data_IF_198228851324
#
_entry.id   IF_198228851324
#
_cell.length_a   1.000
_cell.length_b   1.000
_cell.length_c   1.000
_cell.angle_alpha   90.00
_cell.angle_beta   90.00
_cell.angle_gamma   90.00
#
_symmetry.space_group_name_H-M   'P 1'
#
loop_
_entity.id
_entity.type
_entity.pdbx_description
1 polymer ?
#
# COMPACT_ATOMS: atom_id res chain seq x y z
N UNK A 1 -19.00 21.03 21.20
CA UNK A 1 -18.93 19.79 20.69
C UNK A 1 -18.86 20.65 19.06
N UNK A 2 -17.92 19.84 18.05
CA UNK A 2 -17.75 20.37 16.99
C UNK A 2 -18.85 19.41 16.46
N UNK A 3 -19.16 20.28 14.91
CA UNK A 3 -20.41 19.70 14.37
C UNK A 3 -19.82 18.40 13.41
N UNK A 4 -20.01 17.71 13.19
CA UNK A 4 -19.44 16.72 12.21
C UNK A 4 -19.20 16.86 11.06
N UNK A 5 -18.10 16.64 10.51
CA UNK A 5 -18.10 17.01 9.20
C UNK A 5 -18.64 15.74 7.79
N UNK A 6 -19.59 16.56 7.41
CA UNK A 6 -20.88 15.92 6.46
C UNK A 6 -19.96 14.69 5.88
N UNK A 7 -20.49 13.35 5.93
CA UNK A 7 -19.61 12.70 5.19
C UNK A 7 -19.51 13.12 3.46
N UNK A 8 -18.52 12.34 2.93
CA UNK A 8 -18.41 12.82 1.77
C UNK A 8 -19.07 12.19 0.60
N UNK A 9 -19.68 11.20 1.23
CA UNK A 9 -20.72 10.56 0.15
C UNK A 9 -21.69 9.63 0.73
N UNK A 10 -23.09 10.13 1.27
CA UNK A 10 -23.83 9.25 2.11
C UNK A 10 -25.03 8.38 1.22
N UNK A 11 -24.81 8.94 0.03
CA UNK A 11 -25.96 8.46 -0.62
C UNK A 11 -26.13 6.86 -1.14
N UNK A 12 -25.05 5.93 -0.67
CA UNK A 12 -25.54 4.22 -0.66
C UNK A 12 -24.86 3.59 0.44
N UNK A 13 -24.74 4.14 1.80
CA UNK A 13 -24.78 3.27 2.94
C UNK A 13 -25.41 2.03 3.31
N UNK A 14 -24.93 1.37 3.40
CA UNK A 14 -25.43 -0.41 3.55
C UNK A 14 -25.80 -0.32 4.95
N UNK A 15 -27.06 -0.12 5.49
CA UNK A 15 -27.30 -0.33 6.87
C UNK A 15 -26.01 -1.06 7.55
N UNK A 16 -25.49 -0.44 8.48
CA UNK A 16 -24.11 -0.90 9.19
C UNK A 16 -25.32 -1.71 10.87
N UNK A 17 -25.37 -2.93 10.72
CA UNK A 17 -25.62 -3.59 12.34
C UNK A 17 -24.54 -3.16 12.91
N UNK A 18 -25.04 -2.39 14.51
CA UNK A 18 -24.21 -2.25 15.71
C UNK A 18 -23.76 -3.00 15.95
N UNK A 19 -22.63 -3.18 16.78
CA UNK A 19 -22.34 -4.47 17.64
C UNK A 19 -22.22 -4.20 18.69
N UNK A 20 -23.48 -5.32 19.45
CA UNK A 20 -23.14 -5.00 20.75
C UNK A 20 -21.86 -5.55 22.06
N UNK A 21 -21.62 -4.32 22.74
CA UNK A 21 -20.06 -4.67 23.12
C UNK A 21 -20.23 -5.50 24.43
N UNK A 22 -19.24 -6.50 24.45
CA UNK A 22 -19.40 -7.11 25.79
C UNK A 22 -17.90 -7.04 26.00
N UNK A 23 -17.72 -7.27 27.65
CA UNK A 23 -16.21 -7.87 28.19
C UNK A 23 -15.46 -8.76 27.37
N UNK A 24 -16.08 -10.03 26.78
CA UNK A 24 -15.73 -11.18 26.35
C UNK A 24 -15.73 -11.00 25.04
N UNK A 25 -16.34 -10.02 24.11
CA UNK A 25 -16.21 -9.65 22.82
C UNK A 25 -14.85 -9.08 22.59
N UNK A 26 -14.26 -7.48 23.46
CA UNK A 26 -13.74 -6.92 23.58
C UNK A 26 -12.46 -7.57 23.94
N UNK A 27 -12.25 -8.51 24.50
CA UNK A 27 -11.32 -9.55 25.21
C UNK A 27 -10.62 -10.25 23.46
N UNK A 28 -11.87 -11.02 23.27
CA UNK A 28 -11.81 -11.37 21.75
C UNK A 28 -10.87 -10.53 20.66
N UNK A 29 -11.50 -9.46 20.59
CA UNK A 29 -11.38 -8.35 19.45
C UNK A 29 -9.43 -7.75 19.80
N UNK A 30 -9.16 -7.55 21.35
CA UNK A 30 -7.70 -7.40 20.94
C UNK A 30 -7.26 -8.70 21.41
N UNK A 31 -7.33 -9.68 21.77
CA UNK A 31 -6.43 -10.59 21.15
C UNK A 31 -6.25 -11.07 19.60
N UNK A 32 -6.85 -10.34 18.74
CA UNK A 32 -7.21 -10.36 17.52
C UNK A 32 -5.63 -9.41 17.09
N UNK A 33 -5.34 -8.30 17.70
CA UNK A 33 -4.79 -7.69 17.70
C UNK A 33 -2.97 -8.10 17.45
N UNK A 34 -2.31 -8.08 15.71
CA UNK A 34 -1.46 -8.30 15.65
C UNK A 34 -0.09 -8.44 16.27
N UNK A 35 0.81 -9.14 16.49
CA UNK A 35 2.44 -8.92 17.37
C UNK A 35 2.68 -7.97 16.26
N UNK A 36 3.87 -7.06 17.09
CA UNK A 36 4.40 -5.87 16.29
C UNK A 36 5.46 -6.67 15.20
N UNK A 37 5.98 -8.29 15.55
CA UNK A 37 7.09 -8.63 14.17
C UNK A 37 6.03 -9.11 13.40
N UNK A 38 4.69 -9.69 13.23
CA UNK A 38 3.95 -9.89 12.49
C UNK A 38 3.38 -8.39 11.09
N UNK A 39 3.08 -7.40 12.58
CA UNK A 39 2.98 -6.33 11.33
C UNK A 39 3.81 -5.89 10.82
N UNK A 40 5.62 -5.85 11.14
CA UNK A 40 6.70 -5.59 10.96
C UNK A 40 6.90 -6.16 9.05
N UNK A 41 6.38 -7.64 9.49
CA UNK A 41 6.81 -8.82 8.09
C UNK A 41 5.73 -8.10 7.10
N UNK A 42 4.05 -7.97 7.43
CA UNK A 42 3.70 -7.39 6.50
C UNK A 42 3.56 -5.68 6.06
N UNK A 43 4.66 -4.71 6.30
CA UNK A 43 4.94 -3.67 5.69
C UNK A 43 4.86 -2.67 6.54
N UNK A 44 4.12 -2.96 8.15
CA UNK A 44 3.92 -1.58 8.55
C UNK A 44 4.92 -1.32 9.50
N UNK A 45 5.12 0.07 9.89
CA UNK A 45 6.40 0.92 10.34
C UNK A 45 6.01 1.12 11.83
N UNK A 46 6.76 -0.02 12.49
CA UNK A 46 6.51 0.26 14.02
C UNK A 46 7.33 0.83 14.77
N UNK A 47 8.72 1.48 14.48
CA UNK A 47 9.46 2.52 14.38
C UNK A 47 9.38 3.90 13.81
N UNK A 48 10.11 4.96 14.29
CA UNK A 48 10.78 6.23 13.61
C UNK A 48 11.70 5.65 12.37
N UNK A 49 11.83 6.31 11.39
CA UNK A 49 13.09 5.25 9.91
C UNK A 49 14.20 5.74 10.67
N UNK A 50 15.10 5.26 10.68
CA UNK A 50 16.34 5.38 10.78
C UNK A 50 16.75 6.95 9.12
N UNK A 51 17.79 6.90 9.21
CA UNK A 51 18.40 8.44 8.34
C UNK A 51 18.75 7.20 7.24
N UNK A 52 19.19 6.01 7.58
CA UNK A 52 18.81 5.12 6.02
C UNK A 52 17.81 4.41 5.37
N UNK A 53 17.07 4.33 6.34
CA UNK A 53 15.50 3.63 5.75
C UNK A 53 15.22 5.46 4.99
N UNK A 54 15.17 6.70 5.65
CA UNK A 54 14.69 7.52 5.12
C UNK A 54 15.55 7.74 3.77
N UNK A 55 16.57 7.65 3.58
CA UNK A 55 17.52 7.93 2.62
C UNK A 55 17.37 6.99 0.95
N UNK A 56 17.05 5.54 1.51
CA UNK A 56 16.71 4.89 1.06
C UNK A 56 15.14 4.75 -0.07
N UNK A 57 14.45 6.09 0.84
CA UNK A 57 13.27 6.11 0.03
C UNK A 57 13.27 7.22 -1.06
N UNK A 58 14.44 7.98 -1.16
CA UNK A 58 14.63 9.10 -2.21
C UNK A 58 14.78 8.23 -3.76
N UNK A 59 14.03 8.76 -4.82
CA UNK A 59 13.44 7.94 -5.97
C UNK A 59 13.79 9.18 -7.00
N UNK A 60 14.50 8.67 -8.30
CA UNK A 60 15.09 8.91 -9.20
C UNK A 60 14.29 10.12 -9.84
N UNK A 61 14.74 10.73 -10.10
CA UNK A 61 13.56 12.33 -11.01
C UNK A 61 13.38 11.47 -12.37
N UNK A 62 14.17 11.31 -13.28
CA UNK A 62 14.00 10.41 -14.38
C UNK A 62 12.93 9.50 -14.37
N UNK A 63 13.21 8.19 -14.02
CA UNK A 63 12.31 6.94 -14.08
C UNK A 63 11.11 6.67 -13.10
N UNK A 64 11.22 7.35 -11.56
CA UNK A 64 10.79 7.49 -10.46
C UNK A 64 10.98 6.20 -9.33
N UNK A 65 12.04 5.38 -9.55
CA UNK A 65 11.97 4.48 -9.47
C UNK A 65 13.10 4.42 -7.62
N UNK A 66 13.23 3.88 -7.02
CA UNK A 66 13.60 4.04 -5.38
C UNK A 66 15.55 3.80 -5.86
N UNK A 67 15.74 4.79 -5.47
CA UNK A 67 17.29 5.41 -5.53
C UNK A 67 18.70 3.92 -4.34
N UNK A 68 18.90 2.56 -4.66
CA UNK A 68 19.06 1.69 -4.29
C UNK A 68 20.37 2.17 -3.42
N UNK A 69 20.91 1.91 -2.04
CA UNK A 69 22.11 2.46 -1.65
C UNK A 69 23.61 1.66 -2.28
N UNK A 70 23.05 0.89 -3.23
CA UNK A 70 24.12 0.08 -3.79
C UNK A 70 24.61 0.52 -5.05
N UNK A 71 23.55 1.63 -5.81
CA UNK A 71 23.47 2.60 -6.88
C UNK A 71 24.72 3.63 -6.77
N UNK A 72 24.52 4.05 -5.48
CA UNK A 72 25.32 5.26 -4.77
C UNK A 72 26.39 5.20 -4.51
N UNK A 73 26.97 4.00 -3.91
CA UNK A 73 28.35 3.31 -3.62
C UNK A 73 29.23 2.86 -4.91
N UNK A 74 28.16 2.72 -6.01
CA UNK A 74 28.82 2.47 -6.97
C UNK A 74 29.36 3.83 -8.21
N UNK A 75 28.46 4.49 -7.59
CA UNK A 75 28.59 5.49 -8.47
C UNK A 75 30.00 6.71 -8.08
N UNK A 76 29.96 6.77 -6.38
CA UNK A 76 31.07 7.55 -6.06
C UNK A 76 32.50 6.37 -6.26
N UNK A 77 32.55 5.55 -6.43
CA UNK A 77 33.37 4.62 -6.64
C UNK A 77 34.14 4.56 -7.82
N UNK A 78 33.30 4.96 -9.20
CA UNK A 78 33.48 5.52 -10.65
C UNK A 78 34.12 7.25 -10.28
N UNK A 79 33.31 7.97 -9.40
CA UNK A 79 33.42 9.32 -9.34
C UNK A 79 34.75 9.76 -8.78
N UNK A 80 35.77 8.14 -7.93
CA UNK A 80 36.54 8.37 -7.44
C UNK A 80 38.03 7.91 -8.52
N UNK A 81 37.08 6.48 -9.35
CA UNK A 81 38.12 5.99 -10.59
C UNK A 81 38.76 7.36 -11.73
N UNK A 82 37.48 8.06 -11.96
CA UNK A 82 37.61 9.07 -13.25
C UNK A 82 37.98 10.25 -12.69
N UNK A 83 38.06 10.56 -11.22
CA UNK A 83 38.84 11.73 -10.35
C UNK A 83 40.09 11.67 -10.38
N UNK A 84 41.17 10.39 -10.54
CA UNK A 84 41.87 9.86 -10.03
C UNK A 84 43.16 10.55 -10.57
N UNK A 85 44.14 11.43 -10.74
CA UNK A 85 44.99 12.40 -11.63
C UNK A 85 45.88 10.97 -12.67
N UNK A 86 45.53 11.01 -14.17
CA UNK A 86 46.43 9.91 -14.76
C UNK A 86 47.83 10.31 -14.36
N UNK A 87 48.50 8.94 -13.78
CA UNK A 87 49.90 9.00 -14.58
C UNK A 87 50.68 8.93 -15.41
N UNK A 88 51.16 10.04 -15.99
CA UNK A 88 51.95 10.12 -17.16
C UNK A 88 53.11 8.73 -16.84
N UNK A 89 52.49 8.12 -18.10
CA UNK A 89 53.53 7.24 -18.53
C UNK A 89 54.03 7.08 -20.14
N UNK A 90 55.25 8.07 -19.85
CA UNK A 90 55.82 8.52 -21.04
C UNK A 90 56.73 7.13 -21.86
N UNK A 91 56.29 6.74 -22.97
CA UNK A 91 57.08 5.68 -23.66
C UNK A 91 56.72 6.47 -25.34
N UNK A 92 57.38 6.48 -26.09
CA UNK A 92 57.36 6.75 -27.75
C UNK A 92 56.65 5.45 -28.41
N UNK A 93 56.46 5.80 -29.31
CA UNK A 93 56.21 5.97 -30.73
C UNK A 93 56.49 4.10 -31.53
N UNK A 94 55.66 4.13 -32.40
CA UNK A 94 55.57 3.82 -33.86
C UNK A 94 54.21 3.91 -34.50
N UNK A 95 53.61 4.12 -35.73
CA UNK A 95 53.07 3.79 -36.62
C UNK A 95 53.06 3.34 -37.71
N UNK A 96 52.30 2.86 -38.30
CA UNK A 96 51.23 2.92 -39.41
C UNK A 96 49.97 1.92 -39.91
N UNK A 97 49.06 2.13 -41.05
CA UNK A 97 48.39 2.90 -41.11
C UNK A 97 46.92 2.02 -41.06
N UNK A 98 45.86 3.08 -41.09
CA UNK A 98 44.62 2.61 -41.78
C UNK A 98 43.90 1.61 -42.29
N UNK A 99 43.09 1.00 -41.71
CA UNK A 99 41.99 0.70 -42.66
C UNK A 99 40.22 1.59 -42.11
N UNK A 100 39.87 1.36 -42.76
CA UNK A 100 38.39 2.01 -42.43
C UNK A 100 37.40 1.00 -42.11
N UNK A 101 37.37 0.92 -40.52
CA UNK A 101 36.13 0.17 -40.37
C UNK A 101 35.19 0.54 -39.46
N UNK A 102 34.33 1.03 -39.21
CA UNK A 102 32.89 2.28 -38.46
C UNK A 102 32.81 0.78 -37.81
N UNK A 103 33.22 1.00 -36.55
CA UNK A 103 32.93 -0.21 -35.70
C UNK A 103 31.82 0.95 -34.32
N UNK A 104 30.68 0.41 -35.23
CA UNK A 104 29.70 1.50 -34.01
C UNK A 104 29.96 0.20 -32.55
N UNK A 105 30.38 1.41 -32.06
CA UNK A 105 30.56 0.75 -30.54
C UNK A 105 29.28 -0.23 -30.10
N UNK A 106 28.95 -1.52 -29.86
CA UNK A 106 27.84 -2.07 -29.14
C UNK A 106 27.65 -1.48 -27.81
N UNK A 107 27.46 -0.48 -27.87
CA UNK A 107 27.09 -0.13 -25.54
C UNK A 107 26.37 -1.01 -25.43
N UNK A 108 26.97 -2.04 -24.00
CA UNK A 108 26.49 -2.61 -23.51
C UNK A 108 25.19 -2.77 -23.26
N UNK A 109 23.95 -2.58 -23.45
CA UNK A 109 22.82 -2.43 -22.64
C UNK A 109 22.62 -2.89 -21.44
N UNK A 110 23.16 -3.65 -20.41
CA UNK A 110 23.61 -4.24 -19.35
C UNK A 110 24.39 -2.99 -18.44
N UNK A 111 24.87 -1.90 -19.11
CA UNK A 111 25.15 -1.06 -18.37
C UNK A 111 24.21 -0.12 -17.74
N UNK A 112 23.20 0.51 -18.40
CA UNK A 112 21.97 1.35 -18.54
C UNK A 112 21.28 1.09 -17.33
N UNK A 113 20.98 1.21 -15.81
CA UNK A 113 20.45 1.14 -14.72
C UNK A 113 19.28 2.01 -15.00
N UNK A 114 19.74 3.13 -15.26
CA UNK A 114 18.29 4.10 -15.46
C UNK A 114 17.49 4.52 -16.63
N UNK A 115 16.57 3.74 -17.21
CA UNK A 115 15.90 3.86 -18.47
C UNK A 115 14.49 4.40 -18.17
N UNK A 116 14.48 5.48 -18.95
CA UNK A 116 13.06 6.45 -18.43
C UNK A 116 12.79 7.49 -19.95
N UNK A 117 11.96 8.23 -19.96
CA UNK A 117 11.15 9.00 -21.16
C UNK A 117 11.66 10.66 -20.50
N UNK A 118 12.53 11.02 -21.47
CA UNK A 118 12.92 12.25 -21.29
C UNK A 118 11.82 13.44 -21.02
N UNK A 119 10.41 13.09 -21.91
CA UNK A 119 9.65 14.06 -22.72
C UNK A 119 8.13 13.46 -21.54
N UNK A 120 7.26 14.44 -21.62
CA UNK A 120 6.06 13.91 -20.95
C UNK A 120 5.35 13.45 -21.74
N UNK A 121 4.16 12.37 -21.12
CA UNK A 121 3.12 11.99 -21.54
C UNK A 121 1.86 13.04 -21.67
N UNK A 122 1.50 13.37 -23.17
CA UNK A 122 0.56 14.19 -23.54
C UNK A 122 -0.21 13.29 -24.48
N UNK A 123 -1.65 13.11 -24.17
CA UNK A 123 -2.55 11.96 -24.81
C UNK A 123 -2.53 11.04 -25.30
N UNK A 124 -1.67 10.44 -24.25
CA UNK A 124 -1.63 8.96 -23.86
C UNK A 124 -0.03 8.82 -25.13
N UNK A 125 0.91 9.69 -25.33
CA UNK A 125 1.84 9.75 -26.16
C UNK A 125 3.52 10.38 -25.51
N UNK A 126 4.44 10.18 -25.59
CA UNK A 126 5.44 10.76 -24.93
C UNK A 126 6.06 11.80 -25.97
N UNK A 127 6.45 13.02 -25.77
CA UNK A 127 6.75 13.85 -26.02
C UNK A 127 8.47 13.53 -27.12
N UNK A 128 8.81 13.05 -26.26
CA UNK A 128 10.45 12.76 -26.66
C UNK A 128 10.79 11.75 -27.50
N UNK A 129 9.68 10.65 -27.74
CA UNK A 129 9.66 9.99 -28.86
C UNK A 129 8.52 9.31 -29.89
N UNK A 130 7.58 10.00 -29.44
CA UNK A 130 6.18 9.96 -29.73
C UNK A 130 5.17 8.66 -29.86
N UNK A 131 6.08 7.78 -29.46
CA UNK A 131 5.38 6.62 -28.67
C UNK A 131 3.84 6.49 -27.86
N UNK A 132 3.39 5.43 -28.19
CA UNK A 132 2.19 5.61 -27.02
C UNK A 132 2.84 5.44 -25.35
N UNK A 133 2.28 5.90 -24.64
CA UNK A 133 2.35 5.69 -23.21
C UNK A 133 2.17 4.06 -22.49
N UNK A 134 1.52 3.71 -23.28
CA UNK A 134 0.31 2.20 -22.95
C UNK A 134 1.73 1.25 -23.60
N UNK A 135 2.65 0.60 -23.09
CA UNK A 135 3.69 -0.73 -23.14
C UNK A 135 4.43 -0.81 -23.73
N UNK A 136 5.39 0.45 -24.02
CA UNK A 136 6.69 0.82 -24.98
C UNK A 136 8.03 0.81 -24.01
N UNK A 137 8.02 0.48 -24.16
CA UNK A 137 10.38 0.66 -23.46
C UNK A 137 10.48 2.15 -23.10
N UNK A 138 11.64 2.30 -22.65
CA UNK A 138 11.78 3.72 -22.27
C UNK A 138 12.57 3.99 -23.62
N UNK A 139 12.71 4.82 -24.08
CA UNK A 139 13.54 6.17 -25.24
C UNK A 139 14.75 6.04 -24.42
N UNK A 140 15.51 6.52 -23.10
CA UNK A 140 16.42 7.21 -22.90
C UNK A 140 16.82 6.09 -21.55
N UNK A 141 18.18 6.28 -21.50
CA UNK A 141 18.54 5.57 -20.14
C UNK A 141 19.89 6.50 -20.01
N UNK A 142 20.45 5.90 -18.79
CA UNK A 142 21.45 6.81 -17.61
C UNK A 142 22.34 5.30 -16.99
N UNK A 143 23.73 5.39 -17.02
CA UNK A 143 23.99 4.49 -15.84
C UNK A 143 23.36 4.25 -14.55
N UNK A 144 23.29 5.64 -13.80
CA UNK A 144 23.26 5.54 -12.19
C UNK A 144 21.42 6.24 -12.52
N UNK A 145 21.02 6.25 -11.25
CA UNK A 145 19.69 7.01 -10.93
C UNK A 145 20.17 8.33 -10.22
N UNK A 146 19.46 9.45 -10.98
CA UNK A 146 19.58 10.82 -10.57
C UNK A 146 18.86 11.50 -9.38
N UNK A 147 19.58 11.36 -7.83
CA UNK A 147 18.12 11.71 -6.63
C UNK A 147 17.99 13.20 -6.54
N UNK A 148 16.63 13.81 -6.89
CA UNK A 148 16.68 15.05 -6.36
C UNK A 148 17.64 15.55 -5.17
N UNK A 149 17.77 16.53 -5.25
CA UNK A 149 18.11 17.24 -4.17
C UNK A 149 17.39 17.80 -3.32
N UNK A 150 17.14 18.17 -2.16
CA UNK A 150 16.35 18.30 -0.97
C UNK A 150 16.70 19.62 -0.25
N UNK A 151 16.28 20.31 0.00
CA UNK A 151 16.57 21.34 1.28
C UNK A 151 16.86 20.45 2.59
N UNK A 152 17.78 21.78 3.61
CA UNK A 152 18.85 20.70 5.07
C UNK A 152 16.91 20.21 5.64
N UNK A 153 16.64 18.68 5.84
CA UNK A 153 15.92 18.32 7.21
C UNK A 153 14.64 18.24 5.98
N UNK A 154 14.67 18.95 4.37
CA UNK A 154 12.62 19.13 3.60
C UNK A 154 12.53 17.13 3.97
N UNK A 155 13.22 16.81 3.47
CA UNK A 155 13.17 15.34 3.12
C UNK A 155 12.63 14.49 4.48
N UNK A 156 13.98 14.60 5.07
CA UNK A 156 13.28 13.80 6.34
C UNK A 156 12.19 14.24 6.83
N UNK A 157 11.72 15.68 7.32
CA UNK A 157 10.10 16.28 7.26
C UNK A 157 8.74 14.99 7.30
N UNK A 158 9.31 14.83 5.86
CA UNK A 158 8.38 14.65 4.96
C UNK A 158 8.18 12.92 5.18
N UNK A 159 9.53 12.09 5.46
CA UNK A 159 9.17 10.83 6.20
C UNK A 159 9.04 10.67 7.70
N UNK A 160 8.97 11.91 8.34
CA UNK A 160 9.03 11.56 10.02
C UNK A 160 7.59 11.05 10.28
N UNK A 161 7.49 10.05 10.83
CA UNK A 161 6.11 9.01 11.50
C UNK A 161 5.84 9.39 12.51
N UNK A 162 4.61 9.12 13.18
CA UNK A 162 4.37 10.16 14.53
C UNK A 162 3.94 8.70 15.32
N UNK A 163 4.17 8.49 16.27
CA UNK A 163 3.42 7.68 17.37
C UNK A 163 2.24 7.85 18.02
N UNK A 164 0.77 6.91 18.08
CA UNK A 164 -0.20 7.64 18.77
C UNK A 164 0.18 8.45 19.81
N UNK A 165 -0.30 9.08 20.46
CA UNK A 165 0.25 10.10 21.71
C UNK A 165 -0.48 9.26 22.84
N UNK A 166 0.82 9.40 23.75
CA UNK A 166 0.16 9.05 25.49
C UNK A 166 -0.34 9.94 26.15
N UNK A 167 -1.55 10.25 26.01
CA UNK A 167 -1.37 11.92 27.42
C UNK A 167 -2.41 10.93 28.54
N UNK A 168 -1.70 11.41 29.66
CA UNK A 168 -2.16 10.69 30.69
C UNK A 168 -3.46 11.74 31.37
N UNK A 169 -3.35 12.46 30.65
CA UNK A 169 -4.20 13.93 31.51
C UNK A 169 -4.92 14.35 30.72
N UNK A 170 -5.08 14.25 29.37
CA UNK A 170 -6.73 13.85 28.71
C UNK A 170 -7.19 12.33 28.60
N UNK A 171 -7.99 12.37 29.28
CA UNK A 171 -8.95 11.38 28.43
C UNK A 171 -9.42 11.91 27.51
N UNK A 172 -9.47 11.68 26.25
CA UNK A 172 -9.97 11.84 24.84
C UNK A 172 -10.89 11.02 25.29
N UNK A 173 -12.12 11.07 24.47
CA UNK A 173 -13.51 10.08 24.30
C UNK A 173 -12.66 8.78 23.42
N UNK A 174 -11.72 8.12 23.67
CA UNK A 174 -11.20 7.59 22.40
C UNK A 174 -12.19 6.49 22.65
N UNK A 175 -12.31 6.01 21.13
CA UNK A 175 -12.96 5.00 20.68
C UNK A 175 -12.03 3.39 21.56
N UNK A 176 -13.13 2.33 21.68
CA UNK A 176 -12.63 1.26 21.92
C UNK A 176 -11.86 0.45 20.90
N UNK A 177 -12.42 0.97 19.77
CA UNK A 177 -12.04 0.43 18.29
C UNK A 177 -12.42 0.77 17.38
N UNK A 178 -12.05 1.73 15.94
CA UNK A 178 -12.18 2.28 15.18
C UNK A 178 -11.60 1.37 13.66
N UNK A 179 -12.31 1.84 12.71
CA UNK A 179 -12.72 0.84 11.34
C UNK A 179 -11.81 2.04 10.74
N UNK A 180 -10.67 1.74 9.94
CA UNK A 180 -10.43 3.17 9.02
C UNK A 180 -10.59 2.44 7.18
N UNK A 181 -10.06 3.28 6.27
CA UNK A 181 -9.66 2.66 4.78
C UNK A 181 -9.52 4.44 4.50
N UNK A 182 -8.32 4.78 3.71
CA UNK A 182 -7.25 5.29 2.92
C UNK A 182 -7.46 5.78 1.46
N UNK A 183 -7.86 6.59 0.66
CA UNK A 183 -7.29 6.65 -0.58
C UNK A 183 -5.96 7.71 -1.09
N UNK A 184 -5.38 6.87 -2.05
CA UNK A 184 -3.85 7.31 -2.13
C UNK A 184 -3.93 8.04 -3.48
N UNK A 185 -3.41 9.40 -4.22
CA UNK A 185 -3.20 9.40 -5.48
C UNK A 185 -1.43 9.26 -5.38
N UNK A 186 -1.27 9.47 -6.66
CA UNK A 186 0.18 10.24 -6.85
C UNK A 186 0.97 11.15 -7.20
N UNK A 187 1.87 11.78 -6.30
CA UNK A 187 2.51 12.55 -6.19
C UNK A 187 3.50 13.31 -7.52
N UNK A 188 3.83 14.40 -7.78
CA UNK A 188 4.63 14.85 -8.72
C UNK A 188 6.08 14.15 -8.47
N UNK A 189 6.58 14.01 -7.80
CA UNK A 189 7.83 12.86 -7.21
C UNK A 189 7.53 11.47 -7.46
N UNK A 190 6.51 10.92 -7.73
CA UNK A 190 5.95 9.37 -7.87
C UNK A 190 5.64 8.49 -6.40
N UNK A 191 5.62 9.62 -5.39
CA UNK A 191 5.15 8.65 -4.27
C UNK A 191 3.21 8.72 -4.30
N UNK A 192 2.84 7.72 -3.13
CA UNK A 192 1.78 7.99 -2.98
C UNK A 192 1.81 8.59 -1.61
N UNK A 193 0.46 9.69 -2.01
CA UNK A 193 -0.31 10.73 -1.07
C UNK A 193 -1.49 10.28 -0.47
N UNK A 194 -1.59 10.65 0.95
CA UNK A 194 -3.19 10.66 0.69
C UNK A 194 -4.07 11.74 0.40
N UNK A 195 -5.34 11.17 0.11
CA UNK A 195 -6.30 11.99 -0.82
C UNK A 195 -7.69 12.02 -0.20
N UNK A 196 -7.98 11.01 0.58
CA UNK A 196 -9.33 10.59 1.04
C UNK A 196 -9.07 9.89 2.41
N UNK A 197 -9.37 9.93 3.92
CA UNK A 197 -9.25 9.69 4.96
C UNK A 197 -10.78 8.85 5.46
N UNK A 198 -10.81 7.56 5.77
CA UNK A 198 -12.49 7.40 6.55
C UNK A 198 -11.86 6.39 7.60
N UNK A 199 -12.55 7.40 8.53
CA UNK A 199 -12.98 6.44 9.99
C UNK A 199 -14.29 6.32 10.61
N UNK A 200 -14.18 4.83 10.96
CA UNK A 200 -16.06 4.92 11.39
C UNK A 200 -15.37 4.07 13.24
N UNK A 201 -16.41 4.05 13.46
CA UNK A 201 -16.91 3.53 15.38
C UNK A 201 -16.81 1.84 14.73
N UNK A 202 -16.03 1.47 15.55
CA UNK A 202 -15.97 -0.16 15.26
C UNK A 202 -17.81 -1.08 15.70
N UNK A 203 -17.98 0.11 16.77
CA UNK A 203 -19.28 -1.38 17.21
C UNK A 203 -20.52 -0.38 16.73
N UNK A 204 -21.00 0.27 16.70
CA UNK A 204 -22.18 1.49 16.57
C UNK A 204 -21.96 1.50 14.94
N UNK A 205 -21.02 1.69 14.53
CA UNK A 205 -20.46 1.49 12.53
C UNK A 205 -21.22 2.98 12.41
N UNK A 206 -20.91 4.09 13.15
CA UNK A 206 -21.31 5.49 12.60
C UNK A 206 -20.01 6.06 12.54
N UNK A 207 -19.93 6.71 11.27
CA UNK A 207 -18.77 7.61 10.61
C UNK A 207 -18.38 9.24 11.90
N UNK A 208 -17.09 8.53 12.16
CA UNK A 208 -16.22 9.62 13.00
C UNK A 208 -15.36 10.33 12.09
N UNK A 209 -15.09 9.84 10.85
CA UNK A 209 -14.36 11.03 10.08
C UNK A 209 -14.40 10.42 8.64
N UNK A 210 -15.11 11.35 7.72
CA UNK A 210 -14.96 11.20 5.72
C UNK A 210 -14.67 12.30 5.25
N UNK A 211 -13.26 12.30 4.94
CA UNK A 211 -12.86 13.84 4.73
C UNK A 211 -11.85 13.96 3.67
N UNK A 212 -12.26 14.44 2.19
CA UNK A 212 -11.01 14.75 1.43
C UNK A 212 -9.79 15.16 1.76
N UNK A 213 -8.43 14.83 1.57
CA UNK A 213 -7.47 15.34 2.24
C UNK A 213 -6.81 16.30 1.06
N UNK A 214 -6.37 17.47 1.03
CA UNK A 214 -5.70 18.22 0.07
C UNK A 214 -4.33 17.72 0.33
N UNK A 215 -3.29 17.11 -0.81
CA UNK A 215 -1.91 17.17 0.07
C UNK A 215 -1.52 17.87 -0.20
N UNK A 216 0.11 18.05 0.23
CA UNK A 216 1.26 19.02 0.32
C UNK A 216 2.19 19.17 -1.00
N UNK A 217 1.96 18.32 -1.42
CA UNK A 217 2.66 18.05 -2.65
C UNK A 217 1.96 18.06 -4.23
N UNK A 218 1.78 18.56 -5.23
CA UNK A 218 1.50 18.41 -6.53
C UNK A 218 0.97 17.03 -7.18
N UNK A 219 -0.27 17.13 -7.08
CA UNK A 219 -0.69 15.45 -7.60
C UNK A 219 -0.89 15.31 -9.34
N UNK A 220 -0.21 13.92 -9.77
CA UNK A 220 -0.36 13.88 -10.99
C UNK A 220 -1.35 13.37 -11.53
N UNK A 221 -1.89 12.32 -10.30
CA UNK A 221 -2.78 11.48 -10.49
C UNK A 221 -3.44 11.27 -9.29
N UNK A 222 -4.43 11.11 -9.44
CA UNK A 222 -5.90 11.37 -8.19
C UNK A 222 -5.97 9.80 -8.20
N UNK A 223 -5.44 8.55 -9.12
CA UNK A 223 -6.07 7.38 -9.09
C UNK A 223 -7.47 7.11 -8.96
N UNK A 224 -8.49 7.90 -9.37
CA UNK A 224 -9.88 7.96 -9.63
C UNK A 224 -10.47 6.36 -9.73
N UNK A 225 -9.93 5.73 -10.70
CA UNK A 225 -10.32 4.50 -10.68
C UNK A 225 -10.12 3.38 -9.57
N UNK A 226 -9.32 3.34 -8.67
CA UNK A 226 -9.27 2.47 -7.24
C UNK A 226 -9.79 4.16 -6.36
N UNK A 227 -9.76 5.05 -6.21
CA UNK A 227 -9.89 5.66 -5.48
C UNK A 227 -11.02 6.41 -5.22
N UNK A 228 -11.98 6.89 -6.05
CA UNK A 228 -12.93 7.21 -6.54
C UNK A 228 -12.90 9.19 -6.37
N UNK A 229 -12.03 9.31 -6.25
CA UNK A 229 -11.41 10.76 -5.87
C UNK A 229 -11.24 11.22 -7.15
N UNK A 230 -11.57 12.43 -8.07
CA UNK A 230 -11.76 13.15 -9.42
C UNK A 230 -10.90 14.36 -8.72
N UNK A 231 -10.11 15.05 -9.60
CA UNK A 231 -9.81 16.18 -9.62
C UNK A 231 -11.09 17.35 -9.45
N UNK A 232 -11.82 17.30 -9.62
CA UNK A 232 -13.10 17.96 -9.80
C UNK A 232 -13.99 17.87 -8.39
N UNK A 233 -13.33 17.01 -7.80
CA UNK A 233 -14.13 16.14 -6.37
C UNK A 233 -13.44 17.66 -5.60
N UNK A 234 -11.94 16.84 -5.23
CA UNK A 234 -10.98 17.46 -4.74
C UNK A 234 -10.94 19.15 -4.51
N UNK A 235 -10.63 19.57 -6.03
CA UNK A 235 -10.96 20.94 -6.35
C UNK A 235 -12.37 22.07 -6.08
N UNK A 236 -13.15 21.25 -5.87
CA UNK A 236 -14.63 21.88 -5.46
C UNK A 236 -14.44 22.00 -3.91
N UNK A 237 -14.09 20.58 -3.23
CA UNK A 237 -13.91 20.53 -1.23
C UNK A 237 -13.10 21.58 -1.18
N UNK A 238 -11.91 21.74 -1.94
CA UNK A 238 -11.22 23.07 -1.57
C UNK A 238 -11.63 24.47 -1.92
N UNK A 239 -12.60 24.71 -2.78
CA UNK A 239 -12.90 25.75 -3.11
C UNK A 239 -14.10 25.69 -2.13
N UNK A 240 -15.12 24.42 -1.56
CA UNK A 240 -16.11 24.91 -0.53
C UNK A 240 -15.32 24.70 1.17
N UNK A 241 -14.11 24.62 1.43
CA UNK A 241 -12.99 24.80 2.92
C UNK A 241 -13.74 23.94 3.53
N UNK A 242 -14.02 22.40 2.54
CA UNK A 242 -14.34 20.88 2.64
C UNK A 242 -13.12 19.73 3.37
N UNK A 243 -12.18 20.03 2.89
CA UNK A 243 -10.51 19.20 3.54
C UNK A 243 -10.45 19.17 4.20
N UNK A 244 -9.40 18.70 4.61
CA UNK A 244 -8.07 18.69 5.72
C UNK A 244 -7.35 18.88 4.62
N UNK A 245 -6.11 19.96 4.76
CA UNK A 245 -5.27 20.50 4.74
C UNK A 245 -3.80 19.66 4.90
N UNK A 246 -3.14 18.88 4.10
CA UNK A 246 -2.14 18.22 4.56
C UNK A 246 -2.61 17.28 5.17
N UNK A 247 -1.36 16.23 5.24
CA UNK A 247 -1.05 14.62 6.35
C UNK A 247 -1.50 15.22 7.80
N UNK A 248 -0.88 16.34 8.36
CA UNK A 248 -0.70 16.62 9.82
C UNK A 248 -2.15 16.96 10.19
N UNK A 249 -3.24 17.94 9.22
CA UNK A 249 -4.47 17.63 9.80
C UNK A 249 -5.75 17.02 9.46
N UNK A 250 -5.28 15.91 8.58
CA UNK A 250 -5.98 14.18 8.81
C UNK A 250 -5.38 13.74 10.09
N UNK A 251 -4.32 13.57 10.39
CA UNK A 251 -4.05 13.12 11.59
C UNK A 251 -4.30 13.82 12.96
N UNK A 252 -4.63 15.04 12.97
CA UNK A 252 -5.21 16.04 14.07
C UNK A 252 -6.39 15.44 14.14
N UNK A 253 -6.64 15.06 13.12
CA UNK A 253 -8.99 14.76 12.98
C UNK A 253 -9.00 13.51 13.39
N UNK A 254 -8.12 12.91 13.25
CA UNK A 254 -8.06 10.96 13.26
C UNK A 254 -7.82 10.36 15.25
N UNK A 255 -7.12 11.29 14.96
CA UNK A 255 -6.40 11.58 16.51
C UNK A 255 -7.43 11.81 17.57
N UNK A 256 -8.61 12.40 17.82
CA UNK A 256 -9.32 12.78 18.33
C UNK A 256 -10.00 11.37 18.92
N UNK A 257 -10.32 10.96 17.99
CA UNK A 257 -11.28 9.17 18.41
C UNK A 257 -9.83 8.07 18.47
N UNK A 258 -8.84 8.25 18.83
CA UNK A 258 -7.60 6.78 18.95
C UNK A 258 -6.76 7.77 20.09
N UNK A 259 -6.60 6.50 20.88
CA UNK A 259 -5.80 6.37 21.83
C UNK A 259 -4.63 5.64 21.10
N UNK A 260 -3.63 5.40 22.91
CA UNK A 260 -2.17 4.27 22.24
C UNK A 260 -3.13 2.51 22.52
N UNK A 261 -4.35 2.88 23.09
CA UNK A 261 -4.99 1.65 22.99
C UNK A 261 -5.80 0.90 22.25
N UNK A 262 -6.48 2.33 21.29
CA UNK A 262 -7.56 2.45 20.94
C UNK A 262 -6.94 1.04 19.64
N UNK A 263 -8.18 -0.02 19.41
CA UNK A 263 -7.99 -1.01 18.55
C UNK A 263 -8.07 -0.32 16.64
N UNK A 264 -7.40 -0.71 15.76
CA UNK A 264 -7.54 0.05 14.42
C UNK A 264 -7.60 -1.23 13.57
N UNK A 265 -8.84 -1.32 13.13
CA UNK A 265 -9.07 -2.28 11.71
C UNK A 265 -8.82 -1.93 10.74
N UNK A 266 -8.63 -2.57 9.90
CA UNK A 266 -8.60 -2.92 8.65
C UNK A 266 -8.63 -3.71 7.38
N UNK A 267 -8.22 -3.41 6.02
CA UNK A 267 -7.51 -4.78 5.20
C UNK A 267 -6.52 -4.13 4.31
N UNK A 268 -5.38 -5.09 4.97
CA UNK A 268 -3.79 -4.62 4.51
C UNK A 268 -3.49 -3.40 4.84
N UNK A 269 -4.07 -2.74 5.69
CA UNK A 269 -3.64 -1.35 6.51
C UNK A 269 -2.42 -0.26 6.19
N UNK A 270 -1.56 -1.65 6.10
CA UNK A 270 0.07 -0.96 6.09
C UNK A 270 0.19 0.13 5.52
N UNK A 271 -0.36 0.20 4.03
CA UNK A 271 -0.42 1.20 2.88
C UNK A 271 -0.81 2.87 3.67
N UNK A 272 -2.09 2.43 4.47
CA UNK A 272 -3.28 3.88 4.94
C UNK A 272 -2.54 4.58 6.47
N UNK A 273 -1.93 3.53 7.25
CA UNK A 273 -0.81 3.85 8.11
C UNK A 273 0.59 4.70 7.77
N UNK A 274 0.91 3.97 6.70
CA UNK A 274 2.04 4.97 6.04
C UNK A 274 1.49 5.89 5.33
N UNK A 275 0.52 6.49 4.27
CA UNK A 275 0.23 7.48 3.87
C UNK A 275 0.00 8.69 4.82
N UNK A 276 -0.65 8.18 5.86
CA UNK A 276 -0.83 8.58 6.84
C UNK A 276 0.00 9.31 8.33
N UNK A 277 1.86 9.05 7.77
CA UNK A 277 2.84 8.74 8.37
C UNK A 277 2.86 8.05 10.13
N UNK A 278 2.34 7.32 10.50
CA UNK A 278 1.41 6.89 11.57
C UNK A 278 1.71 5.61 12.45
N UNK A 279 2.64 5.78 13.13
CA UNK A 279 2.21 4.51 13.95
C UNK A 279 1.59 4.25 14.98
N UNK A 280 1.01 3.12 15.00
CA UNK A 280 -0.16 2.55 15.91
C UNK A 280 0.12 0.64 16.30
N UNK A 281 -0.03 0.47 16.78
CA UNK A 281 0.49 -1.16 17.68
C UNK A 281 -0.84 -1.78 17.93
N UNK A 282 -2.04 -1.51 18.40
CA UNK A 282 -3.29 -2.39 18.61
C UNK A 282 -3.68 -2.39 16.84
N UNK A 283 -3.41 -2.86 16.38
CA UNK A 283 -3.48 -3.37 14.60
C UNK A 283 -4.41 -4.86 14.47
N UNK A 284 -6.10 -4.56 13.96
CA UNK A 284 -6.57 -5.61 13.75
C UNK A 284 -6.23 -5.50 12.18
N UNK A 285 -5.56 -6.30 11.11
CA UNK A 285 -5.72 -6.71 9.60
C UNK A 285 -6.29 -7.91 9.38
N UNK A 286 -7.63 -7.36 8.95
CA UNK A 286 -8.94 -8.68 7.92
C UNK A 286 -7.85 -9.58 7.18
N UNK A 287 -7.09 -9.02 6.10
CA UNK A 287 -6.42 -9.66 5.37
C UNK A 287 -4.94 -10.58 6.11
N UNK A 288 -4.76 -9.88 7.12
CA UNK A 288 -3.79 -11.06 8.04
C UNK A 288 -4.60 -11.93 8.94
N UNK A 289 -5.35 -11.82 8.89
CA UNK A 289 -6.68 -12.65 9.81
C UNK A 289 -6.71 -14.29 8.54
N UNK A 290 -7.15 -14.05 7.72
CA UNK A 290 -7.53 -14.71 6.35
C UNK A 290 -6.48 -15.25 5.64
N UNK A 291 -5.44 -14.66 5.76
CA UNK A 291 -4.13 -15.62 5.59
C UNK A 291 -3.66 -16.47 6.78
N UNK A 292 -3.61 -16.36 7.58
CA UNK A 292 -3.60 -17.65 8.96
C UNK A 292 -4.70 -18.46 9.00
N UNK A 293 -5.58 -18.14 8.79
CA UNK A 293 -6.85 -19.13 8.20
C UNK A 293 -6.25 -19.84 7.26
N UNK A 294 -6.38 -19.33 6.40
CA UNK A 294 -5.76 -20.01 4.75
C UNK A 294 -4.72 -20.83 5.29
N UNK A 295 -3.94 -20.56 6.03
CA UNK A 295 -3.14 -21.35 6.41
C UNK A 295 -3.14 -22.47 7.15
N UNK A 296 -3.82 -22.23 8.19
CA UNK A 296 -3.71 -23.06 9.29
C UNK A 296 -4.80 -24.12 8.76
N UNK A 297 -5.85 -23.81 7.63
CA UNK A 297 -6.78 -24.71 7.00
C UNK A 297 -6.06 -25.73 5.83
N UNK A 298 -4.76 -25.36 5.28
CA UNK A 298 -3.81 -26.08 4.45
C UNK A 298 -2.92 -27.10 5.45
N UNK A 299 -2.97 -26.89 6.53
CA UNK A 299 -1.81 -27.57 7.61
C UNK A 299 -3.33 -28.65 7.54
N UNK A 300 -4.58 -28.62 8.24
CA UNK A 300 -5.33 -29.10 9.00
C UNK A 300 -5.74 -30.49 7.21
N UNK A 301 -6.10 -29.87 6.24
CA UNK A 301 -6.02 -30.64 5.04
C UNK A 301 -4.86 -31.51 4.85
N UNK A 302 -3.18 -30.35 4.83
CA UNK A 302 -2.51 -31.59 5.01
C UNK A 302 -1.85 -33.06 6.25
N UNK A 303 -2.65 -32.66 7.35
CA UNK A 303 -2.84 -33.78 8.35
C UNK A 303 -3.81 -34.88 7.65
N UNK A 304 -5.04 -34.07 7.41
CA UNK A 304 -6.36 -35.04 6.95
C UNK A 304 -5.74 -36.21 5.70
N UNK A 305 -5.31 -35.62 4.92
CA UNK A 305 -4.91 -36.27 3.46
C UNK A 305 -3.51 -37.25 3.84
N UNK A 306 -2.75 -37.27 4.95
CA UNK A 306 -1.67 -38.59 5.66
C UNK A 306 -2.37 -39.08 6.42
N UNK A 307 -3.35 -39.08 7.32
CA UNK A 307 -4.28 -39.75 7.91
C UNK A 307 -4.93 -41.05 7.23
N UNK A 308 -5.67 -40.11 6.37
CA UNK A 308 -6.12 -41.03 4.87
C UNK A 308 -5.01 -41.85 4.82
N UNK A 309 -3.93 -41.51 3.83
CA UNK A 309 -2.81 -42.30 3.61
C UNK A 309 -2.54 -43.72 4.61
N UNK A 310 -2.28 -43.59 5.78
CA UNK A 310 -2.49 -44.63 6.99
C UNK A 310 -3.03 -45.78 7.18
N UNK A 311 -4.77 -45.28 6.35
CA UNK A 311 -5.41 -46.14 6.64
C UNK A 311 -5.30 -47.68 5.61
N UNK A 312 -4.97 -49.06 5.83
CA UNK A 312 -4.45 -49.97 5.50
C UNK A 312 -5.87 -50.59 4.59
N UNK A 313 -5.99 -50.09 3.05
CA UNK A 313 -6.93 -50.37 2.05
C UNK A 313 -7.29 -52.18 2.26
N UNK A 314 -8.01 -52.56 2.58
CA UNK A 314 -9.01 -53.57 2.58
C UNK A 314 -9.90 -53.34 1.50
N UNK A 315 -9.94 -53.29 0.61
CA UNK A 315 -10.87 -53.80 -0.40
C UNK A 315 -10.95 -53.00 -2.04
N UNK A 316 -11.54 -53.52 -2.32
CA UNK A 316 -11.44 -53.43 -4.26
C UNK A 316 -12.75 -52.56 -4.57
N UNK A 317 -12.80 -51.51 -4.81
CA UNK A 317 -13.83 -50.73 -5.53
C UNK A 317 -12.89 -49.88 -7.21
N UNK A 318 -13.64 -50.78 -7.88
CA UNK A 318 -13.06 -49.61 -9.52
C UNK A 318 -13.93 -48.18 -9.00
N UNK A 319 -13.30 -47.22 -8.90
CA UNK A 319 -14.01 -45.88 -9.57
C UNK A 319 -13.36 -45.30 -10.51
N UNK A 320 -13.97 -44.94 -11.78
CA UNK A 320 -13.71 -44.77 -12.93
C UNK A 320 -13.32 -43.20 -13.24
N UNK A 321 -12.41 -42.59 -14.22
CA UNK A 321 -11.33 -41.75 -13.92
C UNK A 321 -12.16 -40.78 -14.65
N UNK A 322 -13.28 -39.97 -14.82
CA UNK A 322 -14.01 -38.90 -15.80
C UNK A 322 -13.69 -37.35 -15.57
N UNK A 323 -12.78 -37.51 -16.42
CA UNK A 323 -12.61 -35.75 -17.39
C UNK A 323 -12.97 -34.58 -16.40
N UNK A 324 -11.79 -34.15 -16.24
CA UNK A 324 -11.66 -32.96 -15.81
C UNK A 324 -11.39 -31.87 -16.93
N UNK A 325 -11.63 -31.39 -17.94
CA UNK A 325 -11.44 -30.35 -18.65
C UNK A 325 -10.48 -29.49 -18.33
N UNK A 326 -9.23 -29.29 -18.58
CA UNK A 326 -8.59 -27.49 -18.02
C UNK A 326 -9.22 -26.62 -18.83
N UNK A 327 -10.33 -26.18 -17.69
CA UNK A 327 -11.05 -24.47 -18.75
C UNK A 327 -9.23 -23.06 -18.79
N UNK A 328 -9.10 -22.95 -19.43
CA UNK A 328 -8.47 -21.62 -20.19
C UNK A 328 -7.56 -21.03 -18.63
N UNK A 329 -6.21 -20.88 -19.32
CA UNK A 329 -5.41 -19.97 -19.23
C UNK A 329 -5.94 -18.42 -18.91
N UNK A 330 -5.31 -17.72 -18.17
CA UNK A 330 -5.46 -16.32 -18.28
C UNK A 330 -5.30 -15.43 -17.08
N UNK A 331 -5.35 -16.12 -15.89
CA UNK A 331 -5.77 -15.41 -14.68
C UNK A 331 -4.33 -15.74 -13.72
N UNK A 332 -3.74 -15.16 -12.97
CA UNK A 332 -3.12 -15.62 -11.82
C UNK A 332 -4.28 -16.07 -10.78
N UNK A 333 -4.19 -17.17 -9.96
CA UNK A 333 -4.97 -17.30 -9.48
C UNK A 333 -5.07 -16.21 -8.43
N UNK A 334 -5.86 -15.65 -8.25
CA UNK A 334 -6.12 -14.87 -6.91
C UNK A 334 -6.42 -15.47 -6.09
N UNK A 335 -5.41 -15.14 -4.71
CA UNK A 335 -5.13 -15.73 -3.37
C UNK A 335 -6.64 -15.74 -2.48
N UNK A 336 -8.03 -15.41 -3.06
CA UNK A 336 -8.85 -15.33 -2.86
C UNK A 336 -9.07 -14.57 -1.47
N UNK A 337 -7.75 -13.13 -0.90
CA UNK A 337 -7.51 -12.44 -0.29
C UNK A 337 -7.86 -10.92 -0.14
N UNK A 338 -8.39 -10.59 -1.37
CA UNK A 338 -8.73 -9.19 -1.54
C UNK A 338 -10.13 -9.06 -0.55
N UNK A 339 -10.28 -7.97 -0.43
CA UNK A 339 -11.28 -6.91 0.40
C UNK A 339 -12.29 -7.61 -0.34
N UNK A 340 -12.88 -7.34 -1.61
CA UNK A 340 -13.91 -7.71 -2.30
C UNK A 340 -14.11 -9.38 -2.18
N UNK A 341 -13.10 -10.08 -2.09
CA UNK A 341 -13.07 -12.02 -2.59
C UNK A 341 -13.82 -11.98 -1.29
N UNK A 342 -13.12 -11.54 0.31
CA UNK A 342 -13.31 -12.01 1.51
C UNK A 342 -15.13 -11.73 1.92
N UNK A 343 -15.13 -10.25 1.40
CA UNK A 343 -16.36 -9.75 1.89
C UNK A 343 -17.50 -10.77 0.85
N UNK A 344 -17.61 -11.13 -0.10
CA UNK A 344 -18.40 -12.32 -0.88
C UNK A 344 -18.27 -13.22 -0.25
N UNK A 345 -17.17 -14.13 0.31
CA UNK A 345 -17.13 -15.16 0.77
C UNK A 345 -17.35 -15.48 2.09
N UNK A 346 -17.55 -14.43 3.19
CA UNK A 346 -17.89 -14.40 4.42
C UNK A 346 -19.00 -13.93 4.74
N UNK A 347 -19.09 -12.45 4.08
CA UNK A 347 -20.39 -11.69 4.22
C UNK A 347 -21.69 -11.84 3.04
N UNK A 348 -21.02 -12.76 1.99
CA UNK A 348 -22.30 -12.35 0.99
C UNK A 348 -22.11 -11.59 0.64
N UNK A 349 -21.72 -10.09 -0.02
CA UNK A 349 -21.77 -8.51 -0.25
C UNK A 349 -21.21 -8.48 -1.35
N UNK A 350 -21.76 -7.90 -2.10
CA UNK A 350 -20.74 -7.22 -3.13
C UNK A 350 -20.27 -6.01 -2.83
N UNK A 351 -18.99 -5.81 -3.08
CA UNK A 351 -18.18 -4.58 -2.37
C UNK A 351 -17.72 -3.80 -4.04
N UNK A 352 -16.94 -2.44 -3.98
CA UNK A 352 -16.12 -2.76 -5.12
C UNK A 352 -16.69 -2.61 -6.27
N UNK A 353 -18.28 -2.26 -6.34
CA UNK A 353 -18.68 -2.46 -7.57
C UNK A 353 -18.99 -0.91 -8.13
N UNK A 354 -18.23 -0.08 -8.20
CA UNK A 354 -18.41 1.34 -9.11
C UNK A 354 -17.67 1.52 -10.24
N UNK A 355 -17.26 0.83 -10.37
CA UNK A 355 -16.36 0.23 -12.16
C UNK A 355 -15.46 1.15 -12.62
N UNK A 356 -15.63 1.94 -13.16
CA UNK A 356 -15.03 3.79 -13.71
C UNK A 356 -15.29 4.38 -12.28
N UNK A 357 -16.12 4.44 -11.31
CA UNK A 357 -16.71 5.62 -10.43
C UNK A 357 -15.44 5.65 -9.11
N UNK A 358 -14.76 4.39 -9.80
CA UNK A 358 -13.73 4.28 -7.96
C UNK A 358 -14.33 3.41 -6.83
N UNK A 359 -13.95 2.79 -6.05
CA UNK A 359 -13.65 2.48 -4.85
C UNK A 359 -14.49 3.65 -3.92
N UNK A 360 -14.83 2.82 -2.63
CA UNK A 360 -15.45 4.01 -1.53
C UNK A 360 -14.82 3.59 -0.47
N UNK A 361 -13.95 4.65 0.11
CA UNK A 361 -13.32 4.21 1.86
C UNK A 361 -14.39 3.87 2.71
N UNK A 362 -15.41 4.04 2.34
CA UNK A 362 -16.65 4.21 3.87
C UNK A 362 -17.14 2.82 3.52
N UNK A 363 -17.08 2.06 2.54
CA UNK A 363 -17.81 0.87 2.27
C UNK A 363 -16.15 -0.14 2.46
N UNK A 364 -15.52 0.06 2.47
CA UNK A 364 -14.39 -0.90 2.77
C UNK A 364 -13.87 -0.40 4.14
N UNK A 365 -13.74 0.56 4.96
CA UNK A 365 -14.08 0.21 6.35
C UNK A 365 -14.84 -0.25 6.99
N UNK A 366 -15.92 -0.18 6.60
CA UNK A 366 -16.97 -1.01 7.11
C UNK A 366 -16.91 -2.49 6.57
N UNK A 367 -16.48 -2.89 5.01
CA UNK A 367 -16.30 -4.03 5.15
C UNK A 367 -15.11 -5.03 5.61
N UNK A 368 -13.84 -4.24 6.04
CA UNK A 368 -12.99 -4.66 7.05
C UNK A 368 -13.55 -4.55 8.30
N UNK A 369 -14.40 -4.02 8.73
CA UNK A 369 -14.91 -4.20 10.23
C UNK A 369 -15.80 -5.39 9.99
N UNK A 370 -16.74 -5.78 9.58
CA UNK A 370 -17.13 -6.89 9.50
C UNK A 370 -17.06 -8.18 8.92
N UNK A 371 -15.72 -7.75 8.44
CA UNK A 371 -15.17 -9.25 8.29
C UNK A 371 -13.77 -9.65 9.58
N UNK A 372 -13.78 -8.84 10.33
CA UNK A 372 -13.74 -8.87 11.87
C UNK A 372 -14.35 -9.36 12.53
N UNK A 373 -15.59 -9.14 12.60
CA UNK A 373 -16.64 -9.27 13.48
C UNK A 373 -17.03 -10.60 12.98
N UNK A 374 -17.36 -10.75 11.89
CA UNK A 374 -17.49 -12.16 11.71
C UNK A 374 -16.60 -13.58 11.76
N UNK A 375 -15.15 -13.09 11.97
CA UNK A 375 -14.45 -13.84 12.25
C UNK A 375 -14.50 -14.29 13.97
N UNK A 376 -14.69 -13.32 14.81
CA UNK A 376 -15.29 -13.41 16.10
C UNK A 376 -16.11 -13.99 16.47
N UNK A 377 -17.03 -13.99 15.87
CA UNK A 377 -18.54 -14.69 15.71
C UNK A 377 -18.11 -16.51 15.51
N UNK A 378 -17.48 -16.64 14.49
CA UNK A 378 -16.47 -17.99 14.21
C UNK A 378 -15.78 -19.02 15.51
N UNK A 379 -15.06 -17.96 15.83
CA UNK A 379 -14.75 -18.29 17.57
C UNK A 379 -15.54 -18.67 18.19
N UNK A 380 -16.63 -17.87 18.65
CA UNK A 380 -17.78 -18.38 19.88
C UNK A 380 -18.51 -19.59 19.42
N UNK A 381 -19.16 -20.05 17.68
CA UNK A 381 -20.04 -20.89 17.53
C UNK A 381 -18.93 -22.59 17.19
N UNK A 382 -17.52 -21.93 16.96
CA UNK A 382 -16.47 -23.35 17.61
C UNK A 382 -16.14 -24.36 19.52
N UNK A 383 -16.81 -22.89 20.08
CA UNK A 383 -16.20 -23.32 21.65
C UNK A 383 -17.20 -23.52 22.15
N UNK A 384 -18.72 -23.84 21.17
CA UNK A 384 -20.15 -24.71 22.38
C UNK A 384 -19.89 -26.30 21.03
#
# INVERSE_FOLDING_TARGET
MAAPIAAFNTQNATPVVSIVPSPEYLDQLTALSHSVPTLQKAGYVMYPLSRKEINDKKRCIRCGRRCKSRDKKRKERKEQEDGAPAAEDKNQQKAVPTTQGRLAAKQNPAAHRCRFHPGQNVNGRWTCCRRSASGFAPCASEEFHQTQEYGPGEFESRWKFHSTPFDSNVSPITRAAIAIDCEMGIAVDHESELIRLTAIDYFTGTVLLDSLVWPDIQMIHYNTRYSGVTRGNMEQARRDERCLMGIDAARTELLKYVGPSTIVVGHSAYNDLVSLRWIHTAVVDSFLLGQKEKYDQQILDQQARKAIQRVPTMANAVVSPYDVTPTQAGKKPEDGLSLKAMAMRKLGRAIQTGGRRGHDSLEDAIASRDLVHAHILGLTTEKR
#
